data_IF_486420140744
#
_entry.id   IF_486420140744
#
_cell.length_a   1.000
_cell.length_b   1.000
_cell.length_c   1.000
_cell.angle_alpha   90.00
_cell.angle_beta   90.00
_cell.angle_gamma   90.00
#
_symmetry.space_group_name_H-M   'P 1'
#
loop_
_entity.id
_entity.type
_entity.pdbx_description
1 polymer ?
#
# COMPACT_ATOMS: atom_id res chain seq x y z
N UNK A 1 -16.37 -15.32 4.87
CA UNK A 1 -15.56 -14.51 5.97
C UNK A 1 -13.91 -15.03 5.13
N UNK A 2 -13.72 -16.05 4.57
CA UNK A 2 -12.04 -16.13 4.48
C UNK A 2 -12.04 -14.98 3.41
N UNK A 3 -12.41 -14.60 2.41
CA UNK A 3 -12.34 -13.77 1.74
C UNK A 3 -11.80 -12.26 2.04
N UNK A 4 -12.74 -12.04 3.11
CA UNK A 4 -12.77 -10.79 4.09
C UNK A 4 -11.07 -10.87 4.69
N UNK A 5 -10.94 -11.79 4.97
CA UNK A 5 -9.77 -11.85 5.95
C UNK A 5 -8.68 -11.82 5.31
N UNK A 6 -8.92 -12.62 3.74
CA UNK A 6 -7.52 -12.43 2.69
C UNK A 6 -7.73 -10.77 2.65
N UNK A 7 -8.30 -10.21 1.83
CA UNK A 7 -8.32 -8.89 1.61
C UNK A 7 -7.72 -7.78 2.70
N UNK A 8 -7.96 -8.41 3.67
CA UNK A 8 -7.74 -7.44 5.02
C UNK A 8 -5.90 -7.66 4.96
N UNK A 9 -5.51 -9.00 4.82
CA UNK A 9 -4.11 -9.37 4.84
C UNK A 9 -3.50 -8.49 3.74
N UNK A 10 -3.89 -8.73 2.68
CA UNK A 10 -3.03 -8.14 1.54
C UNK A 10 -3.18 -6.51 1.64
N UNK A 11 -3.93 -6.12 2.32
CA UNK A 11 -3.93 -4.21 2.30
C UNK A 11 -3.42 -4.67 3.42
N UNK A 12 -3.15 -5.27 4.35
CA UNK A 12 -2.01 -4.56 5.84
C UNK A 12 -0.56 -5.03 5.18
N UNK A 13 -0.43 -5.87 4.20
CA UNK A 13 1.37 -6.52 3.66
C UNK A 13 1.44 -5.20 2.77
N UNK A 14 0.45 -4.76 1.68
CA UNK A 14 0.60 -3.79 1.18
C UNK A 14 1.35 -2.48 1.64
N UNK A 15 0.48 -2.32 2.92
CA UNK A 15 0.77 -1.09 3.78
C UNK A 15 2.06 -1.23 4.42
N UNK A 16 2.49 -2.53 4.80
CA UNK A 16 3.74 -2.78 5.38
C UNK A 16 4.79 -2.19 4.35
N UNK A 17 4.58 -2.75 2.96
CA UNK A 17 5.39 -2.54 1.98
C UNK A 17 5.91 -1.02 1.47
N UNK A 18 4.82 -0.43 1.78
CA UNK A 18 5.00 1.03 1.26
C UNK A 18 5.50 1.76 2.41
N UNK A 19 5.56 1.26 3.85
CA UNK A 19 6.19 2.22 4.87
C UNK A 19 8.05 1.17 4.81
N UNK A 20 8.24 0.67 3.94
CA UNK A 20 9.40 0.41 3.95
C UNK A 20 9.99 0.85 2.41
N UNK A 21 9.28 0.66 1.90
CA UNK A 21 9.74 2.05 0.47
C UNK A 21 9.85 3.13 1.16
N UNK A 22 9.15 3.57 1.82
CA UNK A 22 9.14 5.32 2.26
C UNK A 22 10.40 5.11 3.11
N UNK A 23 10.64 4.34 4.00
CA UNK A 23 12.24 4.40 4.66
C UNK A 23 13.03 4.60 3.60
N UNK A 24 13.33 3.80 2.80
CA UNK A 24 14.06 3.70 1.56
C UNK A 24 14.33 5.06 0.88
N UNK A 25 13.36 5.51 1.06
CA UNK A 25 13.11 6.79 0.05
C UNK A 25 14.06 7.21 1.08
N UNK A 26 13.98 7.71 2.22
CA UNK A 26 14.23 8.29 3.46
C UNK A 26 15.90 8.68 3.53
N UNK A 27 16.63 6.96 3.12
CA UNK A 27 17.79 6.74 3.34
C UNK A 27 18.78 6.37 1.98
N UNK A 28 17.97 6.39 0.92
CA UNK A 28 18.36 5.80 -0.52
C UNK A 28 19.47 7.51 -1.28
N UNK A 29 20.66 7.41 -2.06
CA UNK A 29 20.85 8.16 -2.47
C UNK A 29 19.67 8.59 -3.39
N UNK A 30 20.47 9.90 -3.89
CA UNK A 30 19.81 10.83 -4.61
C UNK A 30 19.22 10.53 -5.88
N UNK A 31 20.29 9.70 -6.82
CA UNK A 31 19.94 9.21 -8.00
C UNK A 31 19.10 7.83 -8.06
N UNK A 32 18.63 7.21 -6.25
CA UNK A 32 17.68 6.29 -6.67
C UNK A 32 16.50 7.12 -6.28
N UNK A 33 16.42 8.14 -5.51
CA UNK A 33 15.43 8.48 -5.01
C UNK A 33 14.15 8.73 -5.90
N UNK A 34 14.31 9.35 -7.16
CA UNK A 34 12.97 9.41 -7.68
C UNK A 34 12.27 7.91 -7.91
N UNK A 35 12.88 7.25 -8.22
CA UNK A 35 12.65 5.38 -8.43
C UNK A 35 11.96 5.47 -7.10
N UNK A 36 12.36 5.34 -5.92
CA UNK A 36 11.58 5.04 -4.84
C UNK A 36 10.29 5.89 -4.82
N UNK A 37 10.06 7.40 -5.16
CA UNK A 37 9.11 8.19 -5.18
C UNK A 37 8.00 7.63 -5.92
N UNK A 38 8.48 7.23 -6.93
CA UNK A 38 7.69 6.71 -8.27
C UNK A 38 6.78 5.42 -7.33
N UNK A 39 7.73 4.49 -7.27
CA UNK A 39 7.01 3.51 -5.91
C UNK A 39 6.34 3.72 -5.09
N UNK A 40 6.52 4.61 -4.02
CA UNK A 40 5.57 4.86 -3.31
C UNK A 40 4.40 5.71 -3.23
N UNK A 41 4.15 6.42 -4.80
CA UNK A 41 3.42 6.78 -5.34
C UNK A 41 2.66 5.46 -5.92
N UNK A 42 2.43 4.47 -6.78
CA UNK A 42 1.89 3.31 -7.19
C UNK A 42 1.68 2.40 -6.11
N UNK A 43 1.85 2.20 -5.02
CA UNK A 43 1.34 1.48 -3.67
C UNK A 43 0.65 2.21 -3.01
N UNK A 44 0.85 4.00 -3.24
CA UNK A 44 -0.37 4.46 -2.85
C UNK A 44 -1.79 4.26 -3.86
N UNK A 45 -1.48 4.57 -4.27
CA UNK A 45 -2.81 4.47 -5.41
C UNK A 45 -3.04 3.31 -5.28
N UNK A 46 -2.67 2.06 -5.02
CA UNK A 46 -3.17 0.13 -5.17
C UNK A 46 -3.67 0.77 -3.80
N UNK A 47 -3.49 0.82 -2.78
CA UNK A 47 -3.85 0.99 -1.22
C UNK A 47 -5.47 1.58 -1.04
N UNK A 48 -5.58 2.71 -2.05
CA UNK A 48 -6.49 3.53 -2.02
C UNK A 48 -7.73 2.93 -2.36
N UNK A 49 -7.61 2.31 -3.29
CA UNK A 49 -8.29 1.35 -4.53
C UNK A 49 -8.75 0.13 -3.99
N UNK A 50 -7.80 -0.24 -2.72
CA UNK A 50 -8.39 -1.83 -2.07
C UNK A 50 -8.81 -1.30 -1.30
N UNK A 51 -8.73 -0.11 -0.41
CA UNK A 51 -9.33 0.18 0.37
C UNK A 51 -10.86 0.79 -0.09
N UNK A 52 -11.09 1.24 -1.03
CA UNK A 52 -12.70 1.77 -1.70
C UNK A 52 -13.08 0.26 -2.13
N UNK A 53 -12.45 -0.92 -2.57
CA UNK A 53 -13.61 -2.23 -2.67
C UNK A 53 -13.98 -2.38 -1.61
N UNK A 54 -12.50 -2.93 -0.66
CA UNK A 54 -13.02 -3.15 0.83
C UNK A 54 -14.51 -2.59 1.26
N UNK A 55 -14.05 -0.92 1.53
CA UNK A 55 -15.47 -0.93 1.57
C UNK A 55 -16.59 -0.63 0.65
N UNK A 56 -16.68 -0.89 -0.75
CA UNK A 56 -17.83 -0.98 -1.10
C UNK A 56 -18.56 -2.57 -1.09
N UNK A 57 -17.74 -3.63 -1.48
CA UNK A 57 -18.06 -4.50 -1.40
C UNK A 57 -17.99 -5.85 0.13
N UNK A 58 -17.64 -5.40 1.33
CA UNK A 58 -17.45 -5.83 2.62
C UNK A 58 -18.13 -5.02 4.01
N UNK A 59 -18.12 -3.64 3.11
CA UNK A 59 -18.99 -2.57 4.16
C UNK A 59 -17.51 -2.22 5.28
N UNK A 60 -16.72 -2.44 5.26
CA UNK A 60 -15.27 -1.89 6.00
C UNK A 60 -14.83 -0.60 6.16
N UNK A 61 -15.18 0.25 7.30
CA UNK A 61 -14.06 0.77 7.48
C UNK A 61 -12.67 0.79 8.10
N UNK A 62 -11.51 1.10 7.42
CA UNK A 62 -10.02 0.66 7.02
C UNK A 62 -9.40 2.08 6.97
#
# INVERSE_FOLDING_TARGET
MKEIEISVKEYNDLKKDLLNIVKELDMCANEKRNMYQDIALCYTVHLNDMKKIMKNKFNLKI
#
